data_IF_337312476394
#
_entry.id   IF_337312476394
#
_cell.length_a   1.000
_cell.length_b   1.000
_cell.length_c   1.000
_cell.angle_alpha   90.00
_cell.angle_beta   90.00
_cell.angle_gamma   90.00
#
_symmetry.space_group_name_H-M   'P 1'
#
loop_
_entity.id
_entity.type
_entity.pdbx_description
1 polymer ?
#
# COMPACT_ATOMS: atom_id res chain seq x y z
N UNK A 1 6.01 14.07 17.55
CA UNK A 1 4.68 13.89 18.38
C UNK A 1 3.37 13.38 17.37
N UNK A 2 3.22 12.06 17.39
CA UNK A 2 2.00 12.15 16.41
C UNK A 2 0.70 12.25 16.80
N UNK A 3 -0.12 13.32 16.15
CA UNK A 3 -1.15 14.06 16.44
C UNK A 3 -2.66 13.05 16.66
N UNK A 4 -2.52 12.01 15.96
CA UNK A 4 -3.55 10.86 14.87
C UNK A 4 -3.54 9.96 15.75
N UNK A 5 -3.54 9.90 16.69
CA UNK A 5 -3.76 8.44 18.09
C UNK A 5 -5.11 7.69 17.76
N UNK A 6 -6.05 8.38 17.22
CA UNK A 6 -7.09 7.53 17.08
C UNK A 6 -7.68 7.65 15.68
N UNK A 7 -7.40 7.96 14.61
CA UNK A 7 -7.19 7.87 13.03
C UNK A 7 -7.25 6.59 12.91
N UNK A 8 -8.30 6.15 12.83
CA UNK A 8 -8.41 5.09 12.16
C UNK A 8 -8.64 4.44 10.32
N UNK A 9 -9.27 5.26 9.61
CA UNK A 9 -9.55 5.28 8.13
C UNK A 9 -8.94 6.73 7.71
N UNK A 10 -8.15 6.52 6.68
CA UNK A 10 -7.56 7.76 6.71
C UNK A 10 -7.83 7.27 4.34
N UNK A 11 -8.57 8.30 3.84
CA UNK A 11 -9.00 9.12 2.41
C UNK A 11 -8.41 10.34 2.14
N UNK A 12 -7.58 9.92 1.45
CA UNK A 12 -6.88 11.12 0.75
C UNK A 12 -6.63 10.82 -1.00
N UNK A 13 -7.65 9.47 -1.72
CA UNK A 13 -7.82 9.51 -2.52
C UNK A 13 -8.09 10.53 -4.06
N UNK A 14 -7.76 10.64 -5.19
CA UNK A 14 -8.27 11.51 -5.86
C UNK A 14 -7.65 12.73 -5.32
N UNK A 15 -6.52 13.34 -5.18
CA UNK A 15 -5.12 14.41 -5.16
C UNK A 15 -4.22 14.89 -5.86
N UNK A 16 -3.56 15.41 -5.91
CA UNK A 16 -2.41 15.53 -6.12
C UNK A 16 -0.90 15.35 -5.21
N UNK A 17 -1.29 14.24 -4.51
CA UNK A 17 -0.14 13.90 -3.40
C UNK A 17 1.66 13.71 -4.31
N UNK A 18 2.10 14.39 -4.36
CA UNK A 18 3.93 13.85 -4.60
C UNK A 18 4.16 12.82 -3.74
N UNK A 19 3.92 12.67 -2.89
CA UNK A 19 4.20 12.10 -1.59
C UNK A 19 3.49 11.68 -0.41
N UNK A 20 3.55 10.70 0.40
CA UNK A 20 2.91 10.41 1.96
C UNK A 20 4.17 10.57 3.04
N UNK A 21 3.73 10.96 3.65
CA UNK A 21 4.82 11.70 4.66
C UNK A 21 5.52 10.84 5.71
N UNK A 22 6.62 10.88 6.09
CA UNK A 22 6.97 9.83 6.78
C UNK A 22 5.84 9.60 8.61
N UNK A 23 5.77 10.78 8.67
CA UNK A 23 4.93 11.22 10.08
C UNK A 23 3.87 10.62 10.50
N UNK A 24 3.31 9.91 9.06
CA UNK A 24 2.52 9.49 9.10
C UNK A 24 1.83 8.01 9.61
N UNK A 25 3.25 7.36 9.33
CA UNK A 25 3.60 6.51 9.39
C UNK A 25 3.28 6.11 11.14
N UNK A 26 3.00 7.41 11.98
CA UNK A 26 3.73 7.03 13.79
C UNK A 26 1.75 7.10 13.69
N UNK A 27 0.64 7.08 12.81
CA UNK A 27 -0.63 6.67 13.19
C UNK A 27 -0.86 5.75 13.51
N UNK A 28 -0.51 4.94 14.14
CA UNK A 28 -0.27 3.17 14.33
C UNK A 28 -1.60 2.50 14.90
N UNK A 29 -2.59 3.67 15.09
CA UNK A 29 -4.06 3.11 14.63
C UNK A 29 -4.89 2.93 13.78
N UNK A 30 -4.23 3.35 12.69
CA UNK A 30 -4.99 3.32 11.57
C UNK A 30 -5.51 1.65 11.02
N UNK A 31 -6.24 1.43 10.15
CA UNK A 31 -6.91 0.17 9.96
C UNK A 31 -7.10 0.49 8.59
N UNK A 32 -7.57 1.54 7.75
CA UNK A 32 -7.25 1.50 6.32
C UNK A 32 -7.07 3.09 5.88
N UNK A 33 -6.27 2.81 5.04
CA UNK A 33 -5.67 4.16 3.98
C UNK A 33 -5.80 3.60 2.54
N UNK A 34 -6.20 4.97 2.03
CA UNK A 34 -6.86 4.99 0.51
C UNK A 34 -5.75 6.18 0.08
N UNK A 35 -4.66 6.03 -0.79
CA UNK A 35 -3.86 7.29 -1.19
C UNK A 35 -3.95 6.79 -2.74
N UNK A 36 -4.73 6.87 -3.49
CA UNK A 36 -5.36 5.90 -4.83
C UNK A 36 -5.42 7.34 -5.76
N UNK A 37 -5.38 7.28 -6.94
CA UNK A 37 -5.92 7.83 -8.18
C UNK A 37 -4.75 9.24 -7.61
N UNK A 38 -3.52 9.46 -7.03
CA UNK A 38 -2.55 10.37 -6.61
C UNK A 38 -1.79 10.17 -8.22
N UNK A 39 -2.58 11.01 -9.27
CA UNK A 39 -1.77 11.78 -10.46
C UNK A 39 -0.47 12.23 -10.50
N UNK A 40 -0.18 13.50 -9.07
CA UNK A 40 0.75 13.70 -9.57
C UNK A 40 2.06 13.35 -9.31
N UNK A 41 2.33 12.08 -9.72
CA UNK A 41 3.38 11.38 -9.80
C UNK A 41 3.85 10.46 -8.21
N UNK A 42 3.26 10.48 -7.25
CA UNK A 42 3.49 9.51 -6.23
C UNK A 42 4.00 8.31 -6.53
N UNK A 43 5.42 8.53 -6.64
CA UNK A 43 6.52 7.36 -6.53
C UNK A 43 6.99 6.10 -5.80
N UNK A 44 6.55 6.31 -4.56
CA UNK A 44 7.17 6.15 -3.15
C UNK A 44 5.73 6.03 -1.90
N UNK A 45 6.10 4.95 -1.19
CA UNK A 45 5.26 5.03 -0.36
C UNK A 45 6.79 5.07 1.03
N UNK A 46 6.23 5.52 2.42
CA UNK A 46 7.58 5.77 3.27
C UNK A 46 8.17 4.42 3.64
N UNK A 47 9.43 4.92 3.74
CA UNK A 47 10.36 3.93 4.19
C UNK A 47 9.68 3.23 5.62
N UNK A 48 8.95 3.97 6.57
CA UNK A 48 8.50 3.46 7.65
C UNK A 48 6.87 2.91 7.38
N UNK A 49 6.54 2.41 6.19
CA UNK A 49 4.85 2.19 6.16
C UNK A 49 4.83 0.64 7.16
N UNK A 50 5.60 -0.16 7.65
CA UNK A 50 5.54 -0.75 8.08
C UNK A 50 5.37 -0.63 9.74
N UNK A 51 5.30 0.34 9.98
CA UNK A 51 4.49 0.49 11.65
C UNK A 51 3.54 1.01 11.49
N UNK A 52 2.51 0.72 10.41
CA UNK A 52 0.99 1.01 10.51
C UNK A 52 1.04 -0.28 10.59
N UNK A 53 1.53 -1.25 11.80
CA UNK A 53 0.87 -2.84 12.38
C UNK A 53 -0.44 -3.27 12.14
N UNK A 54 -1.45 -2.25 12.38
CA UNK A 54 -2.82 -2.43 12.53
C UNK A 54 -3.66 -2.12 10.79
N UNK A 55 -2.76 -1.64 10.35
CA UNK A 55 -3.81 -1.85 8.48
C UNK A 55 -4.09 -2.48 8.28
N UNK A 56 -4.68 -2.80 7.48
CA UNK A 56 -5.91 -4.31 7.15
C UNK A 56 -6.14 -4.20 5.93
N UNK A 57 -6.42 -2.83 4.94
CA UNK A 57 -6.62 -2.40 3.83
C UNK A 57 -5.40 -1.29 3.27
N UNK A 58 -4.89 -1.26 2.44
CA UNK A 58 -4.37 -0.28 1.64
C UNK A 58 -4.58 0.01 0.35
N UNK A 59 -5.13 0.77 -0.38
CA UNK A 59 -5.16 1.14 -1.50
C UNK A 59 -4.10 2.21 -2.09
N UNK A 60 -3.22 1.95 -2.97
CA UNK A 60 -2.02 2.41 -3.48
C UNK A 60 -2.58 2.72 -5.03
N UNK A 61 -3.76 1.96 -5.67
CA UNK A 61 -3.94 2.10 -7.00
C UNK A 61 -3.55 3.90 -7.72
N UNK A 62 -3.66 3.39 -8.92
CA UNK A 62 -3.49 4.47 -10.13
C UNK A 62 -2.17 5.82 -10.10
N UNK A 63 -1.04 5.15 -9.39
CA UNK A 63 -0.24 5.76 -9.06
C UNK A 63 1.25 5.14 -9.90
N UNK A 64 2.44 6.32 -9.31
CA UNK A 64 3.74 5.49 -10.20
C UNK A 64 4.03 4.83 -9.60
N UNK A 65 3.87 4.26 -8.37
CA UNK A 65 4.96 3.33 -7.45
C UNK A 65 5.35 2.07 -8.35
N UNK A 66 7.07 2.41 -8.55
CA UNK A 66 7.20 1.28 -8.79
C UNK A 66 8.19 0.13 -7.39
N UNK A 67 8.15 0.28 -6.47
CA UNK A 67 8.50 -0.97 -5.16
C UNK A 67 7.62 -0.83 -4.14
N UNK A 68 7.63 -1.62 -3.57
CA UNK A 68 7.33 -1.38 -2.37
C UNK A 68 8.35 -1.33 -1.08
N UNK A 69 8.54 -0.61 -0.23
CA UNK A 69 9.72 -0.61 0.76
C UNK A 69 9.73 -1.96 1.25
N UNK A 70 11.15 -2.29 1.84
CA UNK A 70 11.60 -3.59 2.64
C UNK A 70 10.67 -3.50 3.96
N UNK A 71 9.64 -2.73 4.92
CA UNK A 71 9.29 -2.75 5.64
C UNK A 71 8.02 -2.83 5.56
N UNK A 72 7.41 -3.16 3.89
CA UNK A 72 6.49 -3.54 4.08
C UNK A 72 5.77 -5.00 4.23
N UNK A 73 6.63 -5.62 4.31
CA UNK A 73 6.64 -7.08 4.96
C UNK A 73 6.57 -7.12 6.29
N UNK A 74 6.51 -5.98 6.92
CA UNK A 74 5.96 -5.54 8.73
C UNK A 74 4.24 -5.60 8.68
N UNK A 75 3.31 -5.39 7.87
CA UNK A 75 2.14 -5.36 7.64
C UNK A 75 1.45 -6.58 7.71
N UNK A 76 1.62 -6.95 9.09
CA UNK A 76 1.43 -8.75 9.74
C UNK A 76 -0.24 -8.61 9.51
N UNK A 77 -0.73 -7.51 9.77
CA UNK A 77 -2.66 -7.55 9.30
C UNK A 77 -2.87 -7.30 8.01
N UNK A 78 -2.10 -6.80 7.10
CA UNK A 78 -2.76 -6.48 5.72
C UNK A 78 -3.39 -7.35 4.83
N UNK A 79 -4.52 -7.37 4.98
CA UNK A 79 -5.77 -8.49 3.92
C UNK A 79 -6.11 -8.25 2.95
N UNK A 80 -5.77 -6.98 2.31
CA UNK A 80 -6.59 -6.55 1.25
C UNK A 80 -5.14 -5.21 0.63
N UNK A 81 -4.94 -5.81 -0.48
CA UNK A 81 -3.92 -4.47 -1.26
C UNK A 81 -4.09 -4.19 -2.50
N UNK A 82 -4.32 -2.92 -3.02
CA UNK A 82 -5.08 -2.71 -4.33
C UNK A 82 -3.62 -2.18 -4.78
N UNK A 83 -3.20 -2.19 -5.92
CA UNK A 83 -1.82 -1.86 -6.38
C UNK A 83 -2.24 -1.81 -8.06
N UNK A 84 -3.29 -1.66 -8.52
CA UNK A 84 -3.75 -1.61 -10.32
C UNK A 84 -2.99 -0.19 -10.42
N UNK A 85 -3.55 -0.49 -11.60
CA UNK A 85 -2.47 0.93 -11.98
C UNK A 85 -1.21 1.38 -11.91
N UNK A 86 0.15 0.49 -11.51
CA UNK A 86 1.49 1.05 -11.22
C UNK A 86 2.02 0.12 -11.70
N UNK A 87 3.01 0.82 -12.17
CA UNK A 87 4.66 0.33 -12.67
C UNK A 87 5.39 -0.38 -11.96
N UNK A 88 4.54 -1.40 -11.17
CA UNK A 88 5.58 -1.79 -9.66
C UNK A 88 6.58 -3.42 -10.57
N UNK A 89 7.70 -2.63 -10.33
CA UNK A 89 8.94 -3.88 -10.62
C UNK A 89 8.58 -4.52 -9.28
N UNK A 90 8.50 -5.94 -9.68
CA UNK A 90 8.13 -7.13 -8.66
C UNK A 90 9.90 -7.91 -8.94
N UNK A 91 10.79 -7.76 -7.72
CA UNK A 91 11.51 -8.97 -7.38
C UNK A 91 11.18 -10.05 -6.84
N UNK A 92 12.37 -11.04 -6.75
CA UNK A 92 11.00 -12.89 -7.60
C UNK A 92 11.07 -13.92 -6.70
N UNK A 93 9.81 -13.91 -6.41
CA UNK A 93 8.60 -15.25 -6.00
C UNK A 93 8.73 -15.70 -4.80
N UNK A 94 9.79 -15.23 -4.09
CA UNK A 94 10.00 -15.74 -2.36
C UNK A 94 8.42 -14.62 -1.73
N UNK A 95 7.92 -13.71 -2.38
CA UNK A 95 6.94 -13.25 -1.75
C UNK A 95 5.83 -13.35 -1.86
N UNK A 96 5.69 -14.02 -3.21
CA UNK A 96 4.58 -15.09 -3.95
C UNK A 96 3.71 -16.19 -3.15
N UNK A 97 4.89 -17.45 -2.52
CA UNK A 97 5.03 -18.44 -1.69
C UNK A 97 4.18 -18.50 -0.72
N UNK A 98 3.48 -17.55 -0.33
CA UNK A 98 2.75 -17.32 1.38
C UNK A 98 1.08 -16.88 1.36
N UNK A 99 0.80 -17.41 0.02
CA UNK A 99 -1.32 -17.06 0.20
C UNK A 99 -1.49 -16.31 -0.71
N UNK A 100 -0.45 -15.11 -1.33
CA UNK A 100 -0.74 -13.96 -2.21
C UNK A 100 -1.28 -14.82 -3.42
N UNK A 101 -3.12 -14.83 -3.90
CA UNK A 101 -3.69 -15.46 -5.14
C UNK A 101 -3.65 -14.51 -5.49
N UNK A 102 -2.15 -13.99 -6.36
CA UNK A 102 -2.38 -12.84 -7.84
C UNK A 102 -2.86 -13.70 -8.74
N UNK A 103 -3.93 -13.07 -8.78
CA UNK A 103 -5.10 -13.10 -9.99
C UNK A 103 -4.55 -12.19 -10.91
N UNK A 104 -4.16 -12.63 -12.26
CA UNK A 104 -3.94 -12.36 -13.25
C UNK A 104 -4.94 -11.81 -14.28
N UNK A 105 -5.61 -10.64 -14.11
CA UNK A 105 -6.68 -10.24 -14.75
C UNK A 105 -6.47 -9.56 -16.10
N UNK A 106 -5.90 -10.09 -17.31
CA UNK A 106 -5.75 -9.57 -18.36
C UNK A 106 -4.38 -8.91 -18.76
N UNK A 107 -3.81 -9.19 -20.16
CA UNK A 107 -2.75 -8.38 -21.30
C UNK A 107 -2.55 -7.31 -20.72
N UNK A 108 -3.48 -6.25 -20.03
CA UNK A 108 -2.81 -4.72 -20.24
C UNK A 108 -3.36 -3.90 -19.12
N UNK A 109 -3.53 -4.67 -18.01
CA UNK A 109 -3.69 -4.24 -16.56
C UNK A 109 -3.47 -5.05 -15.21
N UNK A 110 -2.27 -4.56 -14.61
CA UNK A 110 -2.20 -5.96 -13.27
C UNK A 110 -2.81 -5.83 -12.43
N UNK A 111 -3.70 -6.03 -12.30
CA UNK A 111 -4.91 -6.03 -11.19
C UNK A 111 -4.40 -6.95 -10.48
N UNK A 112 -3.82 -6.87 -8.93
CA UNK A 112 -2.41 -7.64 -8.00
C UNK A 112 -3.61 -7.72 -6.71
N UNK A 113 -4.86 -8.47 -6.54
CA UNK A 113 -5.12 -8.27 -5.16
C UNK A 113 -4.30 -9.49 -4.56
N UNK A 114 -3.45 -8.96 -3.57
CA UNK A 114 -2.83 -9.74 -2.59
C UNK A 114 -3.54 -10.11 -1.77
N UNK A 115 -4.46 -10.87 -1.33
CA UNK A 115 -4.80 -11.65 -0.16
C UNK A 115 -3.82 -12.35 0.34
N UNK A 116 -3.27 -11.85 1.39
CA UNK A 116 -2.52 -12.42 2.58
C UNK A 116 -3.24 -13.28 3.21
N UNK A 117 -3.39 -14.76 2.91
CA UNK A 117 -4.32 -15.36 3.98
C UNK A 117 -3.46 -15.92 4.67
N UNK A 118 -4.18 -16.37 6.00
CA UNK A 118 -3.06 -17.06 7.29
C UNK A 118 -2.09 -17.86 6.70
#
# INVERSE_FOLDING_TARGET
>A
MSSLENLKELDVSFNELEAVPESLCFATSLVKMNVGNNFADLKYLPRSIGNLANLEELDISNNQIRFLPDSFRLLAKLRVLRVEENPLELPPRHVADKGAQVNYYSSLSLTVLIRVNE
#
